data_IF_962949767793
#
_entry.id   IF_962949767793
#
_cell.length_a   1.000
_cell.length_b   1.000
_cell.length_c   1.000
_cell.angle_alpha   90.00
_cell.angle_beta   90.00
_cell.angle_gamma   90.00
#
_symmetry.space_group_name_H-M   'P 1'
#
loop_
_entity.id
_entity.type
_entity.pdbx_description
1 polymer ?
#
# COMPACT_ATOMS: atom_id res chain seq x y z
N UNK A 1 6.28 23.90 35.22
CA UNK A 1 6.47 23.85 33.06
C UNK A 1 6.47 21.97 32.75
N UNK A 2 5.50 21.21 32.31
CA UNK A 2 5.91 20.06 32.21
C UNK A 2 6.60 19.98 30.50
N UNK A 3 7.66 19.02 30.81
CA UNK A 3 8.76 18.83 29.93
C UNK A 3 8.15 18.67 28.16
N UNK A 4 8.14 18.94 27.16
CA UNK A 4 7.55 18.54 26.28
C UNK A 4 8.30 17.07 26.15
N UNK A 5 7.04 15.98 25.64
CA UNK A 5 7.28 14.63 25.83
C UNK A 5 7.49 14.33 24.03
N UNK A 6 8.88 14.37 24.16
CA UNK A 6 9.14 13.29 22.61
C UNK A 6 9.27 12.00 22.70
N UNK A 7 9.12 11.10 21.29
CA UNK A 7 9.22 10.05 20.53
C UNK A 7 10.23 9.85 20.52
N UNK A 8 10.75 8.50 21.15
CA UNK A 8 12.43 8.46 21.05
C UNK A 8 12.51 7.11 19.88
N UNK A 9 13.87 6.39 19.24
CA UNK A 9 13.40 5.51 18.99
C UNK A 9 13.30 3.83 19.65
N UNK A 10 13.81 4.02 21.01
CA UNK A 10 13.26 3.13 21.74
C UNK A 10 11.76 3.18 22.25
N UNK A 11 11.35 4.20 22.25
CA UNK A 11 9.19 4.43 23.01
C UNK A 11 9.28 3.71 21.53
N UNK A 12 9.27 3.97 20.04
CA UNK A 12 8.34 3.56 19.33
C UNK A 12 8.96 2.46 19.02
N UNK A 13 9.95 1.62 19.51
CA UNK A 13 10.31 -0.19 18.97
C UNK A 13 9.66 -0.60 19.90
N UNK A 14 9.31 0.15 21.24
CA UNK A 14 8.26 -0.60 22.45
C UNK A 14 7.15 -0.64 21.71
N UNK A 15 6.28 0.48 21.40
CA UNK A 15 5.51 0.71 21.03
C UNK A 15 4.71 -0.43 19.13
N UNK A 16 6.04 -0.37 18.74
CA UNK A 16 5.71 -1.19 17.90
C UNK A 16 6.11 -3.06 17.67
N UNK A 17 6.36 -3.23 18.79
CA UNK A 17 6.66 -4.68 19.38
C UNK A 17 4.96 -5.25 20.14
N UNK A 18 5.07 -3.65 20.46
CA UNK A 18 3.63 -4.47 21.32
C UNK A 18 2.14 -4.07 20.65
N UNK A 19 1.68 -3.51 19.24
CA UNK A 19 0.97 -3.97 18.60
C UNK A 19 1.59 -4.87 18.01
N UNK A 20 2.55 -5.57 18.03
CA UNK A 20 2.85 -7.14 16.99
C UNK A 20 3.85 -7.05 16.04
N UNK A 21 4.21 -6.50 15.94
CA UNK A 21 5.64 -6.03 14.71
C UNK A 21 6.61 -7.23 15.21
N UNK A 22 7.76 -8.09 15.09
CA UNK A 22 8.35 -9.08 15.30
C UNK A 22 9.72 -8.73 14.46
N UNK A 23 10.75 -9.38 14.72
CA UNK A 23 11.78 -9.73 13.62
C UNK A 23 11.74 -10.67 12.90
N UNK A 24 12.22 -10.42 12.13
CA UNK A 24 11.92 -10.79 10.69
C UNK A 24 10.87 -10.85 10.16
N UNK A 25 9.96 -9.53 10.12
CA UNK A 25 8.49 -9.41 9.73
C UNK A 25 8.89 -8.69 8.53
N UNK A 26 8.10 -8.65 7.38
CA UNK A 26 8.33 -7.70 6.35
C UNK A 26 6.86 -6.49 6.35
N UNK A 27 7.06 -5.78 6.09
CA UNK A 27 5.90 -4.60 6.73
C UNK A 27 5.85 -3.39 5.53
N UNK A 28 5.23 -2.67 5.58
CA UNK A 28 4.40 -2.02 4.15
C UNK A 28 3.87 -1.26 5.34
N UNK A 29 4.06 0.13 5.03
CA UNK A 29 4.04 1.17 5.95
C UNK A 29 3.57 2.70 5.06
N UNK A 30 2.34 2.92 5.69
CA UNK A 30 1.54 4.00 5.40
C UNK A 30 2.10 5.45 7.14
N UNK A 31 2.49 6.40 6.31
CA UNK A 31 2.99 6.89 7.95
C UNK A 31 2.20 8.49 7.73
N UNK A 32 1.50 9.20 8.33
CA UNK A 32 1.31 10.53 8.66
C UNK A 32 1.94 11.32 10.03
N UNK A 33 3.34 11.40 9.50
CA UNK A 33 4.35 11.57 10.17
C UNK A 33 3.63 12.96 11.19
N UNK A 34 3.07 13.62 10.43
CA UNK A 34 2.46 15.03 11.62
C UNK A 34 1.53 14.58 12.98
N UNK A 35 0.77 13.08 12.72
CA UNK A 35 0.51 12.30 13.31
C UNK A 35 1.36 11.76 14.77
N UNK A 36 2.41 11.30 14.49
CA UNK A 36 3.11 10.38 15.33
C UNK A 36 3.50 11.46 16.70
N UNK A 37 3.36 12.78 16.37
CA UNK A 37 4.19 13.58 17.40
C UNK A 37 5.12 13.58 17.46
N UNK A 38 5.83 14.81 18.38
CA UNK A 38 7.55 15.17 18.23
C UNK A 38 8.45 13.63 18.26
N UNK A 39 8.95 14.21 17.03
CA UNK A 39 10.00 12.68 17.05
C UNK A 39 11.52 13.58 17.35
N UNK A 40 11.95 12.83 18.08
CA UNK A 40 13.27 13.52 18.63
C UNK A 40 14.15 13.92 17.56
N UNK A 41 14.36 12.51 16.33
CA UNK A 41 15.30 13.32 15.31
C UNK A 41 14.55 13.18 13.80
N UNK A 42 13.17 13.47 14.03
CA UNK A 42 12.45 13.49 12.23
C UNK A 42 12.02 12.06 12.26
N UNK A 43 12.00 12.02 10.77
CA UNK A 43 11.78 10.84 10.06
C UNK A 43 12.36 9.89 10.37
N UNK A 44 13.53 10.15 10.02
CA UNK A 44 14.88 9.13 9.96
C UNK A 44 14.66 7.92 11.30
N UNK A 45 14.17 8.63 12.85
CA UNK A 45 14.13 7.89 13.75
C UNK A 45 13.14 7.11 13.95
N UNK A 46 11.68 7.28 12.64
CA UNK A 46 10.80 6.17 12.77
C UNK A 46 10.94 4.69 11.81
N UNK A 47 11.96 5.31 10.78
CA UNK A 47 12.95 4.31 10.27
C UNK A 47 13.74 3.29 10.69
N UNK A 48 14.30 4.02 11.54
CA UNK A 48 15.33 3.16 12.59
C UNK A 48 14.72 2.44 13.82
N UNK A 49 13.34 2.89 14.08
CA UNK A 49 12.50 1.94 14.94
C UNK A 49 12.29 0.82 14.44
N UNK A 50 11.53 0.84 13.42
CA UNK A 50 10.79 -0.02 12.23
C UNK A 50 12.15 -1.15 12.04
N UNK A 51 13.25 -0.77 11.84
CA UNK A 51 14.43 -1.25 11.43
C UNK A 51 15.40 -2.85 12.46
N UNK A 52 15.13 -1.70 14.20
CA UNK A 52 15.30 -2.22 15.60
C UNK A 52 14.36 -3.67 15.13
N UNK A 53 13.10 -3.02 15.55
CA UNK A 53 11.83 -4.02 15.77
C UNK A 53 11.87 -5.27 14.51
N UNK A 54 12.33 -5.07 13.86
CA UNK A 54 12.15 -6.04 12.28
C UNK A 54 13.52 -6.80 12.14
N UNK A 55 14.22 -6.17 12.62
CA UNK A 55 16.15 -7.00 13.05
C UNK A 55 16.70 -7.05 11.46
N UNK A 56 17.64 -7.87 11.25
CA UNK A 56 18.36 -7.78 9.93
C UNK A 56 17.73 -8.63 9.00
N UNK A 57 17.36 -9.66 9.31
CA UNK A 57 16.19 -10.25 8.82
C UNK A 57 15.47 -10.22 8.14
N UNK A 58 14.34 -8.99 8.76
CA UNK A 58 13.34 -8.05 8.30
C UNK A 58 12.99 -7.41 7.06
N UNK A 59 12.63 -6.68 6.62
CA UNK A 59 12.05 -6.30 5.71
C UNK A 59 11.37 -4.95 5.29
N UNK A 60 11.43 -3.35 5.78
CA UNK A 60 10.70 -2.31 5.77
C UNK A 60 10.08 -1.89 4.54
N UNK A 61 9.19 -1.54 3.84
CA UNK A 61 8.47 -1.17 2.62
C UNK A 61 7.83 0.19 2.86
N UNK A 62 7.69 0.94 1.58
CA UNK A 62 6.88 1.92 1.65
C UNK A 62 6.32 2.47 -0.39
N UNK A 63 5.14 2.48 0.00
CA UNK A 63 4.63 2.71 -1.46
C UNK A 63 5.48 4.29 -1.87
N UNK A 64 5.89 4.02 -3.36
CA UNK A 64 6.16 5.61 -3.19
C UNK A 64 5.40 5.96 -4.27
N UNK A 65 5.01 5.70 -4.93
CA UNK A 65 4.46 6.39 -6.62
C UNK A 65 5.82 6.83 -6.95
N UNK A 66 5.66 8.26 -7.92
CA UNK A 66 6.99 8.93 -8.35
C UNK A 66 6.04 10.04 -8.77
N UNK A 67 6.88 10.99 -8.99
CA UNK A 67 6.20 13.09 -8.76
C UNK A 67 6.05 12.84 -10.06
N UNK A 68 5.24 12.50 -11.10
CA UNK A 68 4.95 12.53 -12.56
C UNK A 68 3.74 13.40 -12.94
N UNK A 69 3.93 14.55 -12.65
CA UNK A 69 3.09 15.80 -12.87
C UNK A 69 2.85 15.76 -14.43
N UNK A 70 3.70 15.28 -15.16
CA UNK A 70 3.30 15.75 -16.63
C UNK A 70 1.60 14.52 -16.70
N UNK A 71 1.38 13.64 -16.01
CA UNK A 71 0.08 12.97 -16.28
C UNK A 71 -0.88 14.30 -16.50
N UNK A 72 -1.04 15.17 -16.27
CA UNK A 72 -1.85 16.10 -16.44
C UNK A 72 -1.92 16.75 -18.10
N UNK A 73 -1.03 16.48 -18.52
CA UNK A 73 -0.75 16.55 -20.07
C UNK A 73 -1.20 15.87 -21.28
N UNK A 74 -1.25 14.46 -20.45
CA UNK A 74 -2.11 13.29 -20.99
C UNK A 74 -3.21 13.54 -21.85
N UNK A 75 -3.19 13.02 -23.28
CA UNK A 75 -4.29 13.17 -24.16
C UNK A 75 -6.14 12.11 -23.74
N UNK A 76 -6.59 12.19 -24.06
CA UNK A 76 -7.65 11.24 -24.18
C UNK A 76 -7.30 9.84 -24.63
N UNK A 77 -6.02 9.88 -24.93
CA UNK A 77 -5.54 8.22 -25.58
C UNK A 77 -4.37 7.78 -24.55
N UNK A 78 -4.22 8.48 -23.74
CA UNK A 78 -3.17 8.34 -22.52
C UNK A 78 -1.66 8.91 -23.04
N UNK A 79 -1.53 9.73 -24.10
CA UNK A 79 -0.29 9.73 -24.69
C UNK A 79 -0.05 11.17 -24.57
N UNK A 80 1.66 11.49 -24.73
CA UNK A 80 2.14 12.74 -24.44
C UNK A 80 2.35 13.65 -25.20
N UNK A 81 1.91 14.73 -25.65
CA UNK A 81 2.19 15.90 -26.65
C UNK A 81 3.37 15.73 -27.27
N UNK A 82 3.49 16.28 -28.24
CA UNK A 82 4.56 15.63 -29.07
C UNK A 82 5.77 17.25 -28.87
N UNK A 83 4.94 18.29 -28.49
CA UNK A 83 5.84 19.77 -27.71
C UNK A 83 6.28 19.56 -26.44
N UNK A 84 5.94 18.39 -25.57
CA UNK A 84 6.32 18.12 -24.32
C UNK A 84 7.28 17.19 -24.10
N UNK A 85 7.42 16.52 -24.83
CA UNK A 85 8.40 15.21 -24.81
C UNK A 85 9.33 15.35 -24.28
N UNK A 86 10.25 16.66 -24.85
CA UNK A 86 11.64 17.02 -24.44
C UNK A 86 11.78 17.50 -23.15
N UNK A 87 10.56 18.16 -22.22
CA UNK A 87 10.37 18.73 -21.44
C UNK A 87 10.16 17.94 -20.11
N UNK A 88 9.75 16.62 -20.09
CA UNK A 88 9.13 15.49 -18.94
C UNK A 88 10.80 14.53 -18.97
N UNK A 89 10.79 14.63 -17.50
CA UNK A 89 12.07 14.13 -16.89
C UNK A 89 11.53 12.15 -16.80
N UNK A 90 12.63 11.75 -17.22
CA UNK A 90 12.35 10.27 -17.04
C UNK A 90 12.27 9.54 -15.78
N UNK A 91 11.82 8.26 -15.98
CA UNK A 91 11.76 7.52 -14.75
C UNK A 91 12.46 7.29 -14.30
N UNK A 92 13.22 7.29 -13.15
CA UNK A 92 14.80 6.43 -13.29
C UNK A 92 14.58 6.16 -11.32
N UNK A 93 14.57 5.01 -10.54
CA UNK A 93 13.61 4.44 -9.94
C UNK A 93 15.35 4.60 -8.94
N UNK A 94 16.26 5.35 -8.98
CA UNK A 94 17.36 5.60 -8.71
C UNK A 94 17.15 7.09 -7.88
N UNK A 95 16.85 7.69 -8.78
CA UNK A 95 16.75 9.71 -9.24
C UNK A 95 15.23 10.26 -8.38
N UNK A 96 14.35 9.76 -9.12
CA UNK A 96 13.48 10.15 -9.80
C UNK A 96 12.39 10.23 -7.71
N UNK A 97 11.92 11.10 -7.55
CA UNK A 97 11.47 11.04 -6.14
C UNK A 97 10.19 10.43 -6.05
N UNK A 98 9.96 9.91 -5.06
CA UNK A 98 8.33 9.64 -4.45
C UNK A 98 7.25 11.03 -4.30
N UNK A 99 6.16 10.53 -5.19
CA UNK A 99 5.08 11.55 -5.20
C UNK A 99 4.70 11.93 -3.03
N UNK A 100 4.26 13.30 -3.53
CA UNK A 100 4.26 13.98 -2.24
C UNK A 100 2.90 13.58 -1.39
N UNK A 101 2.16 13.26 -2.47
CA UNK A 101 1.03 13.06 -1.63
C UNK A 101 1.03 11.30 -0.82
N UNK A 102 1.67 10.61 -0.78
CA UNK A 102 1.99 9.59 0.17
C UNK A 102 2.74 10.29 1.44
N UNK A 103 3.02 11.56 1.92
CA UNK A 103 3.79 12.07 2.99
C UNK A 103 5.47 12.02 2.53
N UNK A 104 6.01 12.27 3.62
CA UNK A 104 7.59 12.56 3.67
C UNK A 104 8.01 11.16 3.84
N UNK A 105 7.33 10.20 4.82
CA UNK A 105 7.99 8.77 4.63
C UNK A 105 8.76 7.91 3.79
N UNK A 106 7.70 7.86 2.53
CA UNK A 106 8.69 7.01 1.47
C UNK A 106 9.38 7.80 0.86
N UNK A 107 9.90 8.99 0.46
CA UNK A 107 11.08 9.85 0.40
C UNK A 107 12.20 9.55 1.04
N UNK A 108 12.10 9.61 2.48
CA UNK A 108 13.19 9.46 3.22
C UNK A 108 13.38 7.50 3.20
N UNK A 109 12.77 6.92 3.00
CA UNK A 109 13.05 5.32 3.02
C UNK A 109 13.58 5.35 1.89
N UNK A 110 13.13 5.81 0.86
CA UNK A 110 13.52 5.16 -0.23
C UNK A 110 15.32 6.20 -0.18
N UNK A 111 15.69 7.12 0.13
CA UNK A 111 17.18 8.01 0.36
C UNK A 111 17.81 7.21 1.20
N UNK A 112 17.07 6.36 2.09
CA UNK A 112 17.81 5.92 3.30
C UNK A 112 18.86 4.72 2.62
N UNK A 113 20.18 5.07 2.76
CA UNK A 113 21.59 4.35 2.13
C UNK A 113 21.34 2.56 2.39
N UNK A 114 21.28 1.57 1.39
CA UNK A 114 20.96 0.83 1.03
C UNK A 114 19.34 0.28 1.00
N UNK A 115 18.22 1.17 0.56
CA UNK A 115 16.92 1.27 0.09
C UNK A 115 17.24 0.45 -1.39
N UNK A 116 16.21 0.15 -1.96
CA UNK A 116 15.62 -0.76 -3.39
C UNK A 116 14.89 0.19 -3.40
N UNK A 117 14.17 0.66 -4.85
CA UNK A 117 12.36 0.91 -5.68
C UNK A 117 12.96 -0.05 -6.56
N UNK A 118 11.34 -0.55 -7.33
CA UNK A 118 11.20 -1.36 -7.85
C UNK A 118 10.80 -0.21 -9.29
N UNK A 119 10.75 -1.33 -10.50
CA UNK A 119 10.66 -0.21 -11.59
C UNK A 119 9.28 0.13 -12.26
N UNK A 120 8.77 0.08 -11.71
CA UNK A 120 7.30 0.84 -12.58
C UNK A 120 6.99 1.24 -11.58
N UNK A 121 6.40 2.65 -12.88
CA UNK A 121 6.76 4.08 -11.56
C UNK A 121 5.70 4.95 -10.93
N UNK A 122 4.17 4.24 -11.76
CA UNK A 122 3.05 4.67 -10.92
C UNK A 122 3.29 3.83 -9.17
N UNK A 123 3.14 2.56 -9.77
CA UNK A 123 3.28 1.22 -8.34
C UNK A 123 4.16 0.75 -7.76
N UNK A 124 5.39 1.91 -7.92
CA UNK A 124 6.60 1.88 -7.24
C UNK A 124 6.83 1.57 -6.18
N UNK A 125 7.28 0.65 -5.33
CA UNK A 125 7.50 0.46 -3.60
C UNK A 125 9.32 0.95 -3.69
N UNK A 126 9.57 1.48 -2.67
CA UNK A 126 11.01 1.41 -1.87
C UNK A 126 11.07 0.62 -0.81
N UNK A 127 12.02 -0.51 -0.60
CA UNK A 127 12.14 -1.36 0.59
C UNK A 127 13.68 -1.20 0.79
N UNK A 128 13.83 -1.46 2.14
CA UNK A 128 15.19 -1.78 2.59
C UNK A 128 15.26 -2.98 3.97
N UNK A 129 16.20 -3.72 3.72
CA UNK A 129 16.43 -4.52 4.01
C UNK A 129 16.67 -6.42 4.29
N UNK A 130 16.65 -7.24 4.44
CA UNK A 130 16.98 -8.67 4.19
C UNK A 130 16.48 -9.12 2.69
N UNK A 131 15.26 -8.69 2.47
CA UNK A 131 14.40 -8.97 0.84
C UNK A 131 14.34 -7.69 0.29
N UNK A 132 14.67 -6.51 0.44
CA UNK A 132 14.85 -5.51 -0.41
C UNK A 132 14.80 -5.80 -2.02
N UNK A 133 16.29 -6.34 -2.18
CA UNK A 133 16.36 -6.69 -3.50
C UNK A 133 15.23 -7.54 -4.33
N UNK A 134 14.95 -8.51 -3.70
CA UNK A 134 13.83 -9.80 -4.04
C UNK A 134 12.43 -9.32 -4.34
N UNK A 135 12.02 -8.42 -3.34
CA UNK A 135 11.03 -7.39 -3.51
C UNK A 135 10.49 -7.06 -4.18
N UNK A 136 11.53 -6.12 -4.65
CA UNK A 136 11.84 -4.64 -5.70
C UNK A 136 11.70 -5.51 -7.28
N UNK A 137 12.60 -6.32 -7.17
CA UNK A 137 13.20 -7.00 -8.81
C UNK A 137 11.83 -7.05 -9.37
N UNK A 138 12.04 -6.96 -11.17
CA UNK A 138 11.21 -7.37 -11.65
C UNK A 138 9.69 -7.11 -11.79
N UNK A 139 9.43 -5.90 -11.48
CA UNK A 139 8.25 -5.13 -10.92
C UNK A 139 7.53 -5.16 -12.27
N UNK A 140 6.61 -6.23 -12.77
CA UNK A 140 5.36 -5.86 -14.08
C UNK A 140 5.36 -4.54 -14.53
N UNK A 141 5.54 -3.45 -15.62
CA UNK A 141 4.93 -2.75 -16.30
C UNK A 141 3.33 -2.50 -16.34
N UNK A 142 3.30 -3.75 -16.82
CA UNK A 142 1.73 -3.35 -17.09
C UNK A 142 1.23 -4.35 -15.51
N UNK A 143 -0.22 -3.63 -15.52
CA UNK A 143 -1.09 -4.39 -13.74
C UNK A 143 -0.35 -4.76 -13.36
N UNK A 144 0.97 -3.07 -12.61
CA UNK A 144 1.90 -3.03 -11.75
C UNK A 144 1.34 -3.29 -10.43
N UNK A 145 -0.15 -3.63 -10.25
CA UNK A 145 -0.67 -3.80 -8.86
C UNK A 145 -1.27 -5.63 -8.84
N UNK A 146 -0.35 -6.15 -9.89
CA UNK A 146 -1.46 -7.58 -10.10
C UNK A 146 -0.27 -8.62 -9.62
N UNK A 147 -0.27 -9.90 -10.55
CA UNK A 147 0.68 -10.50 -10.18
C UNK A 147 2.04 -10.47 -10.50
N UNK A 148 2.84 -10.75 -9.61
CA UNK A 148 4.19 -10.46 -9.93
C UNK A 148 4.97 -9.21 -9.41
N UNK A 149 3.92 -8.26 -9.03
CA UNK A 149 3.91 -6.88 -7.97
C UNK A 149 4.84 -7.11 -6.56
N UNK A 150 5.53 -6.07 -6.34
CA UNK A 150 5.34 -6.24 -4.92
C UNK A 150 4.42 -6.41 -4.16
N UNK A 151 3.56 -6.00 -4.11
CA UNK A 151 2.76 -6.40 -3.30
C UNK A 151 1.88 -8.03 -3.14
N UNK A 152 1.65 -8.58 -4.39
CA UNK A 152 1.72 -10.06 -4.72
C UNK A 152 2.70 -10.42 -3.69
N UNK A 153 3.95 -10.03 -3.78
CA UNK A 153 5.05 -10.61 -3.16
C UNK A 153 5.32 -10.67 -1.39
N UNK A 154 4.76 -8.75 -1.13
CA UNK A 154 4.51 -9.05 -0.05
C UNK A 154 3.70 -10.35 0.70
N UNK A 155 2.67 -9.95 0.12
CA UNK A 155 0.93 -11.35 0.40
C UNK A 155 1.74 -12.28 0.39
N UNK A 156 2.71 -13.01 -0.33
CA UNK A 156 3.49 -14.10 -0.77
C UNK A 156 4.43 -14.59 0.59
N UNK A 157 4.80 -13.70 0.88
CA UNK A 157 5.86 -13.37 2.29
C UNK A 157 5.43 -12.92 3.11
N UNK A 158 3.74 -13.51 3.65
CA UNK A 158 3.18 -13.14 5.13
C UNK A 158 3.53 -11.90 5.78
N UNK A 159 3.58 -10.60 4.27
CA UNK A 159 3.76 -10.06 5.22
C UNK A 159 2.67 -8.85 5.94
N UNK A 160 3.18 -7.77 6.63
CA UNK A 160 2.08 -7.10 7.44
C UNK A 160 1.90 -5.39 6.69
N UNK A 161 0.87 -4.58 6.94
CA UNK A 161 0.56 -3.44 6.73
C UNK A 161 0.60 -2.57 7.99
N UNK A 162 1.49 -1.30 8.37
CA UNK A 162 0.92 -0.44 9.23
C UNK A 162 0.29 0.75 8.44
N UNK A 163 -0.61 1.11 9.41
CA UNK A 163 -0.90 2.31 9.30
C UNK A 163 -0.65 3.54 10.42
N UNK A 164 0.60 3.93 10.29
CA UNK A 164 0.95 4.95 11.47
C UNK A 164 0.09 6.31 10.86
N UNK A 165 -0.38 6.10 11.50
CA UNK A 165 -1.53 7.96 11.51
C UNK A 165 -2.11 8.12 10.29
N UNK A 166 -1.44 7.12 9.28
CA UNK A 166 -2.28 7.64 8.11
C UNK A 166 -3.68 7.17 7.76
N UNK A 167 -4.17 7.68 7.19
CA UNK A 167 -5.75 7.64 6.79
C UNK A 167 -6.25 6.00 6.27
N UNK A 168 -6.92 5.27 6.35
CA UNK A 168 -7.60 4.17 6.47
C UNK A 168 -7.39 3.59 5.00
N UNK A 169 -8.03 4.88 3.85
CA UNK A 169 -8.56 4.59 2.69
C UNK A 169 -6.66 4.09 1.73
N UNK A 170 -5.93 5.34 2.30
CA UNK A 170 -4.70 5.01 1.87
C UNK A 170 -3.97 3.66 1.94
N UNK A 171 -4.37 2.31 2.04
CA UNK A 171 -3.73 1.32 1.95
C UNK A 171 -3.67 1.13 0.73
N UNK A 172 -2.63 0.86 -0.25
CA UNK A 172 -2.33 0.37 -1.21
C UNK A 172 -2.38 -0.81 -1.52
N UNK A 173 -2.22 -1.64 -0.63
CA UNK A 173 -2.41 -3.32 -0.67
C UNK A 173 -3.36 -3.53 -1.28
N UNK A 174 -5.07 -2.80 -0.87
CA UNK A 174 -5.98 -3.31 -1.61
C UNK A 174 -6.16 -2.99 -3.12
N UNK A 175 -5.49 -2.18 -3.63
CA UNK A 175 -5.57 -2.36 -5.42
C UNK A 175 -4.70 -3.46 -5.46
N UNK A 176 -4.04 -4.16 -4.86
CA UNK A 176 -3.82 -5.47 -5.42
C UNK A 176 -5.05 -6.52 -5.32
N UNK A 177 -5.72 -6.53 -4.18
CA UNK A 177 -7.15 -6.90 -3.90
C UNK A 177 -8.23 -6.65 -5.07
N UNK A 178 -8.50 -5.37 -5.60
CA UNK A 178 -9.14 -5.17 -6.51
C UNK A 178 -8.72 -5.45 -8.33
N UNK A 179 -7.87 -5.51 -8.30
CA UNK A 179 -6.96 -6.43 -9.23
C UNK A 179 -6.97 -7.87 -9.38
N UNK A 180 -6.86 -8.66 -8.42
CA UNK A 180 -7.16 -9.92 -8.15
C UNK A 180 -9.08 -10.46 -8.44
N UNK A 181 -9.84 -9.22 -8.13
CA UNK A 181 -11.38 -9.17 -7.61
C UNK A 181 -11.90 -9.71 -9.12
N UNK A 182 -12.63 -11.09 -9.08
CA UNK A 182 -13.25 -11.12 -10.28
C UNK A 182 -14.81 -10.39 -10.60
N UNK A 183 -14.26 -9.26 -10.68
CA UNK A 183 -16.03 -8.59 -10.71
C UNK A 183 -15.54 -7.90 -12.31
N UNK A 184 -17.22 -7.39 -13.06
CA UNK A 184 -17.30 -6.81 -14.46
C UNK A 184 -16.82 -5.95 -14.29
N UNK A 185 -16.70 -4.88 -15.36
CA UNK A 185 -16.12 -3.25 -15.77
C UNK A 185 -15.62 -2.52 -15.20
N UNK A 186 -14.52 -3.73 -14.40
CA UNK A 186 -13.48 -2.93 -14.32
C UNK A 186 -13.07 -1.51 -14.49
N UNK A 187 -12.37 -0.36 -14.05
CA UNK A 187 -11.91 0.96 -15.00
C UNK A 187 -10.25 0.45 -15.28
N UNK A 188 -9.97 0.70 -16.66
CA UNK A 188 -8.90 0.47 -17.09
C UNK A 188 -8.18 1.95 -17.42
N UNK A 189 -6.84 2.30 -17.22
CA UNK A 189 -6.17 3.24 -17.60
C UNK A 189 -4.65 2.37 -18.22
N UNK A 190 -4.48 3.53 -19.64
CA UNK A 190 -3.53 3.48 -20.54
C UNK A 190 -3.06 4.70 -20.28
N UNK A 191 -1.43 4.54 -20.21
CA UNK A 191 -0.66 5.80 -20.24
C UNK A 191 0.56 6.05 -20.59
N UNK A 192 1.19 6.96 -21.18
CA UNK A 192 2.53 6.85 -21.25
C UNK A 192 3.45 7.40 -20.75
N UNK A 193 4.68 6.57 -20.20
CA UNK A 193 5.57 7.36 -19.34
C UNK A 193 7.06 6.90 -20.42
N UNK A 194 7.45 8.04 -19.71
CA UNK A 194 9.06 7.91 -19.88
C UNK A 194 9.93 6.86 -18.70
N UNK A 195 10.96 6.21 -19.99
CA UNK A 195 12.08 5.70 -18.77
C UNK A 195 13.31 6.36 -18.98
N UNK A 196 13.97 6.19 -18.35
CA UNK A 196 15.69 6.61 -18.38
C UNK A 196 16.59 5.53 -18.29
N UNK A 197 17.22 5.02 -19.78
CA UNK A 197 17.78 3.91 -20.26
C UNK A 197 19.49 4.69 -20.52
N UNK A 198 20.10 3.80 -20.49
CA UNK A 198 21.96 4.16 -21.20
C UNK A 198 21.46 4.63 -22.88
N UNK A 199 21.21 4.47 -23.60
CA UNK A 199 20.52 5.03 -24.84
C UNK A 199 19.64 6.25 -24.73
N UNK A 200 19.54 6.82 -23.92
CA UNK A 200 18.29 8.15 -23.47
C UNK A 200 16.95 7.44 -23.01
N UNK A 201 16.17 8.37 -23.19
CA UNK A 201 14.58 8.06 -22.64
C UNK A 201 14.03 7.24 -23.51
N UNK A 202 13.47 6.01 -23.27
CA UNK A 202 12.49 5.07 -23.71
C UNK A 202 11.16 5.69 -23.68
N UNK A 203 9.63 5.51 -24.63
CA UNK A 203 8.68 5.75 -23.62
C UNK A 203 8.05 4.89 -24.29
N UNK A 204 7.06 4.48 -22.86
CA UNK A 204 5.97 2.76 -23.19
C UNK A 204 4.71 3.50 -22.81
N UNK A 205 3.74 2.96 -23.10
CA UNK A 205 2.31 2.51 -23.04
C UNK A 205 2.11 1.86 -21.95
N UNK A 206 1.67 2.36 -20.75
CA UNK A 206 1.25 1.69 -19.64
C UNK A 206 -0.01 1.13 -19.71
N UNK A 207 -0.49 -0.11 -19.37
CA UNK A 207 -2.18 -0.80 -18.79
C UNK A 207 -2.18 -1.14 -17.50
N UNK A 208 -3.56 -0.14 -16.73
CA UNK A 208 -3.35 -1.09 -15.37
C UNK A 208 -4.99 -1.07 -15.06
N UNK A 209 -5.45 -1.38 -13.97
CA UNK A 209 -6.43 -0.95 -13.41
C UNK A 209 -6.69 0.15 -13.02
N UNK A 210 -7.35 1.24 -13.01
CA UNK A 210 -7.52 2.46 -12.52
C UNK A 210 -7.45 2.48 -10.67
N UNK A 211 -6.53 3.28 -10.50
CA UNK A 211 -6.36 3.05 -9.04
C UNK A 211 -6.59 4.72 -8.27
N UNK A 212 -6.38 5.83 -9.35
CA UNK A 212 -7.49 7.08 -8.41
C UNK A 212 -8.35 7.00 -8.40
N UNK A 213 -9.31 6.27 -8.84
CA UNK A 213 -11.11 6.56 -8.83
C UNK A 213 -11.25 4.62 -8.37
N UNK A 214 -12.32 4.71 -7.64
CA UNK A 214 -12.69 3.20 -7.62
C UNK A 214 -12.64 2.22 -8.58
N UNK A 215 -11.98 0.81 -8.59
CA UNK A 215 -12.13 0.33 -9.78
C UNK A 215 -13.09 -0.18 -10.06
N UNK A 216 -14.13 -0.09 -10.04
CA UNK A 216 -16.08 -0.09 -10.58
C UNK A 216 -16.24 1.02 -10.06
N UNK A 217 -17.74 1.75 -11.07
CA UNK A 217 -18.42 2.82 -10.84
C UNK A 217 -19.43 2.40 -9.81
N UNK A 218 -19.98 3.33 -8.79
CA UNK A 218 -20.77 3.54 -7.58
C UNK A 218 -20.36 2.38 -6.47
N UNK A 219 -19.22 2.66 -6.53
CA UNK A 219 -18.45 3.13 -4.74
C UNK A 219 -17.97 4.22 -4.21
N UNK A 220 -18.04 4.26 -3.66
CA UNK A 220 -17.18 5.74 -2.85
C UNK A 220 -16.14 5.59 -2.87
N UNK A 221 -15.26 6.81 -2.91
CA UNK A 221 -13.94 6.90 -3.17
C UNK A 221 -13.22 6.82 -1.73
N UNK A 222 -14.18 6.42 -0.15
CA UNK A 222 -12.88 6.28 0.81
C UNK A 222 -13.14 4.99 1.02
N UNK A 223 -13.83 3.57 0.22
CA UNK A 223 -14.54 3.09 0.21
C UNK A 223 -13.47 1.63 0.93
N UNK A 224 -12.37 1.97 1.13
CA UNK A 224 -10.78 1.25 1.29
C UNK A 224 -11.39 1.43 2.59
N UNK A 225 -11.63 2.49 3.66
CA UNK A 225 -11.55 2.98 4.82
C UNK A 225 -12.79 2.47 5.57
N UNK A 226 -13.87 1.88 4.81
CA UNK A 226 -14.78 0.98 5.38
C UNK A 226 -14.24 -0.54 5.29
N UNK A 227 -13.37 -1.09 4.28
CA UNK A 227 -12.95 -2.70 4.34
C UNK A 227 -12.21 -2.80 5.33
N UNK A 228 -11.39 -1.42 5.73
CA UNK A 228 -10.37 -1.46 6.28
C UNK A 228 -10.69 -1.47 7.99
N UNK A 229 -12.18 -0.83 8.23
CA UNK A 229 -12.78 -0.77 9.52
C UNK A 229 -13.11 -2.20 9.57
N UNK A 230 -14.25 -2.27 8.84
CA UNK A 230 -14.66 -4.01 8.82
C UNK A 230 -13.66 -4.98 9.34
N UNK A 231 -12.49 -5.03 8.48
CA UNK A 231 -11.68 -5.70 9.05
C UNK A 231 -11.31 -6.22 10.22
N UNK A 232 -10.71 -4.40 11.15
CA UNK A 232 -10.64 -4.14 12.23
C UNK A 232 -11.60 -4.66 13.57
N UNK A 233 -12.40 -4.55 13.15
CA UNK A 233 -14.15 -4.76 13.77
C UNK A 233 -14.07 -6.39 13.90
N UNK A 234 -14.05 -7.22 12.57
CA UNK A 234 -13.94 -8.47 12.82
C UNK A 234 -12.41 -9.34 13.73
N UNK A 235 -11.82 -8.24 14.45
CA UNK A 235 -11.02 -8.89 14.96
C UNK A 235 -9.63 -9.51 14.84
N UNK A 236 -9.74 -9.49 13.02
CA UNK A 236 -8.29 -9.71 11.97
C UNK A 236 -6.66 -8.91 12.38
N UNK A 237 -6.77 -7.56 13.41
CA UNK A 237 -6.07 -6.37 13.23
C UNK A 237 -5.76 -5.99 14.74
N UNK A 238 -4.83 -5.11 14.81
CA UNK A 238 -3.89 -4.94 15.59
C UNK A 238 -4.50 -3.18 15.84
N UNK A 239 -5.06 -3.16 16.97
CA UNK A 239 -4.75 -1.42 17.37
C UNK A 239 -3.70 -1.07 18.40
N UNK A 240 -3.05 -0.09 17.80
CA UNK A 240 -2.14 0.64 19.33
C UNK A 240 -2.61 1.39 19.98
N UNK A 241 -2.27 1.75 21.41
CA UNK A 241 -2.84 2.64 22.38
C UNK A 241 -3.26 4.02 21.65
N UNK A 242 -4.56 4.18 21.46
CA UNK A 242 -4.99 5.34 21.07
C UNK A 242 -4.72 6.16 22.06
N UNK A 243 -3.54 6.84 21.99
CA UNK A 243 -3.33 8.37 22.74
C UNK A 243 -4.01 9.03 22.46
N UNK A 244 -4.98 9.54 22.47
CA UNK A 244 -5.89 10.67 21.52
C UNK A 244 -6.29 11.29 23.14
N UNK A 245 -6.07 11.02 24.52
CA UNK A 245 -6.45 11.18 25.51
C UNK A 245 -5.01 11.71 26.86
N UNK A 246 -4.58 13.37 26.45
CA UNK A 246 -4.34 14.19 27.49
C UNK A 246 -4.95 15.74 27.07
N UNK A 247 -5.48 16.17 28.29
CA UNK A 247 -5.83 17.56 27.87
C UNK A 247 -4.63 18.65 28.18
N UNK A 248 -4.26 19.49 27.27
CA UNK A 248 -3.72 20.63 27.52
C UNK A 248 -3.13 20.40 26.02
N UNK A 249 -3.53 21.56 25.20
CA UNK A 249 -2.58 22.45 24.09
C UNK A 249 -1.75 21.84 23.36
N UNK A 250 -1.77 20.78 22.39
CA UNK A 250 -1.96 20.03 21.38
C UNK A 250 -1.71 18.53 21.37
N UNK A 251 -2.14 18.30 20.35
CA UNK A 251 -3.27 16.96 20.04
C UNK A 251 -1.96 16.07 19.59
N UNK A 252 -1.47 15.29 20.54
CA UNK A 252 -0.16 14.17 20.09
C UNK A 252 -0.50 12.79 20.15
N UNK A 253 -1.20 11.91 19.17
CA UNK A 253 -1.45 10.89 19.92
C UNK A 253 -1.01 10.01 18.89
N UNK A 254 0.38 9.03 19.00
CA UNK A 254 0.21 7.76 18.01
C UNK A 254 -0.47 6.55 17.84
N UNK A 255 -1.73 6.90 16.38
CA UNK A 255 -2.34 6.29 16.05
C UNK A 255 -1.47 5.07 15.26
N UNK A 256 -1.34 3.85 15.58
CA UNK A 256 -0.54 2.86 15.00
C UNK A 256 -1.68 1.66 14.90
N UNK A 257 -1.54 1.05 13.70
CA UNK A 257 -2.99 0.02 12.95
C UNK A 257 -1.82 -1.03 12.75
N UNK A 258 -1.53 -2.05 12.81
CA UNK A 258 -1.42 -3.13 12.31
C UNK A 258 -1.78 -4.15 11.49
N UNK A 259 -2.02 -4.87 10.53
CA UNK A 259 -2.53 -5.65 9.80
C UNK A 259 -2.08 -6.56 9.27
N UNK A 260 -2.48 -7.83 9.87
CA UNK A 260 -1.72 -9.07 9.41
C UNK A 260 -2.65 -9.34 8.09
N UNK A 261 -1.78 -10.14 7.44
CA UNK A 261 -2.46 -11.09 5.85
C UNK A 261 -3.63 -10.66 5.28
N UNK A 262 -3.34 -10.58 3.65
CA UNK A 262 -4.70 -10.96 2.87
C UNK A 262 -4.03 -12.93 2.73
N UNK A 263 -5.22 -13.28 3.24
CA UNK A 263 -4.78 -14.57 2.66
C UNK A 263 -5.10 -15.09 1.22
N UNK A 264 -4.04 -15.14 1.00
CA UNK A 264 -3.56 -15.13 -0.94
C UNK A 264 -4.62 -16.33 -1.93
N UNK A 265 -5.57 -16.05 -2.88
CA UNK A 265 -6.30 -16.90 -3.12
C UNK A 265 -5.63 -18.25 -3.82
N UNK A 266 -4.82 -19.00 -3.40
CA UNK A 266 -4.57 -20.10 -3.95
C UNK A 266 -5.27 -21.59 -2.93
N UNK A 267 -5.83 -21.18 -2.75
CA UNK A 267 -6.63 -22.50 -1.71
C UNK A 267 -8.44 -22.42 -1.39
N UNK A 268 -9.11 -22.06 -2.43
CA UNK A 268 -10.74 -21.69 -2.62
C UNK A 268 -11.38 -23.05 -2.94
N UNK A 269 -10.48 -23.93 -2.40
CA UNK A 269 -11.62 -25.66 -2.34
C UNK A 269 -12.16 -25.60 -1.34
N UNK A 270 -11.51 -25.79 -0.07
CA UNK A 270 -11.67 -26.04 0.88
C UNK A 270 -11.20 -25.30 2.22
N UNK A 271 -12.38 -24.18 2.41
CA UNK A 271 -12.44 -23.88 4.09
C UNK A 271 -13.63 -23.07 4.43
N UNK A 272 -14.56 -23.47 4.60
CA UNK A 272 -15.75 -22.31 5.16
C UNK A 272 -15.41 -21.18 6.65
N UNK A 273 -14.85 -19.79 5.81
CA UNK A 273 -15.31 -18.94 6.49
C UNK A 273 -13.79 -18.28 7.72
N UNK A 274 -12.69 -17.56 6.81
CA UNK A 274 -11.89 -17.04 7.23
C UNK A 274 -10.80 -16.91 6.02
N UNK A 275 -10.86 -15.87 5.09
CA UNK A 275 -9.68 -15.28 4.56
C UNK A 275 -10.18 -13.54 3.95
N UNK A 276 -9.61 -12.48 3.95
CA UNK A 276 -9.90 -11.06 3.82
C UNK A 276 -10.45 -10.94 2.12
N UNK A 277 -9.38 -11.64 1.48
CA UNK A 277 -9.70 -11.80 0.09
C UNK A 277 -11.49 -11.93 -0.22
N UNK A 278 -12.01 -13.06 0.52
CA UNK A 278 -13.56 -13.77 0.75
C UNK A 278 -13.94 -12.50 1.68
N UNK A 279 -13.84 -11.95 1.87
CA UNK A 279 -14.11 -10.67 2.79
C UNK A 279 -14.41 -9.71 2.04
N UNK A 280 -13.25 -8.91 1.49
CA UNK A 280 -13.47 -7.63 0.73
C UNK A 280 -13.99 -8.02 -0.70
N UNK A 281 -13.97 -9.38 -1.31
CA UNK A 281 -14.64 -9.70 -2.43
C UNK A 281 -16.01 -9.86 -2.05
N UNK A 282 -16.37 -10.15 -0.76
CA UNK A 282 -17.70 -10.47 -0.27
C UNK A 282 -18.28 -9.18 0.16
N UNK A 283 -17.53 -8.33 0.71
CA UNK A 283 -17.96 -6.55 0.82
C UNK A 283 -18.52 -6.24 -0.88
N UNK A 284 -17.50 -6.14 -1.73
CA UNK A 284 -17.81 -5.93 -2.90
C UNK A 284 -18.85 -6.27 -3.71
N UNK A 285 -18.94 -7.33 -3.20
CA UNK A 285 -20.34 -8.12 -3.94
C UNK A 285 -21.45 -7.93 -3.12
N UNK A 286 -21.46 -7.53 -2.29
CA UNK A 286 -22.65 -6.96 -1.25
C UNK A 286 -22.92 -5.61 -1.43
N UNK A 287 -21.89 -4.53 -1.38
CA UNK A 287 -21.77 -3.31 -1.81
C UNK A 287 -22.92 -2.95 -2.75
N UNK A 288 -22.86 -4.04 -3.81
CA UNK A 288 -23.50 -3.66 -5.04
C UNK A 288 -25.14 -4.39 -5.11
N UNK A 289 -25.79 -4.97 -3.74
CA UNK A 289 -26.90 -5.01 -3.72
C UNK A 289 -28.10 -3.85 -3.16
N UNK A 290 -28.49 -3.17 -4.06
CA UNK A 290 -29.50 -2.21 -3.31
C UNK A 290 -30.42 -3.07 -2.90
N UNK A 291 -31.72 -2.71 -1.67
CA UNK A 291 -32.17 -3.61 -0.82
C UNK A 291 -33.19 -4.59 -2.33
N UNK A 292 -33.66 -5.24 -1.61
CA UNK A 292 -34.33 -6.36 -2.63
C UNK A 292 -34.21 -6.91 -3.78
N UNK A 293 -33.78 -8.81 -3.47
CA UNK A 293 -34.45 -9.80 -4.11
C UNK A 293 -33.63 -10.84 -3.40
N UNK A 294 -34.24 -12.01 -3.11
CA UNK A 294 -33.81 -13.40 -2.41
C UNK A 294 -33.25 -14.06 -4.25
N UNK A 295 -32.16 -14.42 -4.88
CA UNK A 295 -32.08 -15.53 -5.43
C UNK A 295 -31.83 -16.53 -4.91
N UNK A 296 -32.79 -17.56 -4.69
CA UNK A 296 -31.69 -19.03 -4.41
C UNK A 296 -30.77 -19.61 -5.19
N UNK A 297 -29.72 -19.79 -4.99
CA UNK A 297 -28.81 -21.15 -5.95
C UNK A 297 -29.09 -21.99 -5.18
N UNK A 298 -29.36 -23.21 -5.31
CA UNK A 298 -29.13 -24.87 -5.11
C UNK A 298 -27.76 -25.29 -5.34
N UNK A 299 -27.05 -25.83 -4.63
CA UNK A 299 -25.75 -26.58 -5.05
C UNK A 299 -26.23 -27.51 -5.52
N UNK A 300 -25.17 -27.67 -6.55
CA UNK A 300 -25.25 -29.19 -7.36
C UNK A 300 -24.27 -29.78 -7.10
N UNK A 301 -24.16 -30.81 -6.22
CA UNK A 301 -22.82 -31.46 -6.54
C UNK A 301 -22.92 -32.87 -6.21
N UNK A 302 -22.04 -33.36 -7.17
CA UNK A 302 -21.92 -34.99 -7.31
C UNK A 302 -22.82 -35.77 -8.46
N UNK A 303 -21.90 -36.72 -9.39
CA UNK A 303 -20.74 -37.68 -9.16
C UNK A 303 -20.62 -38.17 -10.86
N UNK A 304 -19.49 -38.70 -11.07
CA UNK A 304 -19.32 -40.01 -11.87
C UNK A 304 -19.21 -40.65 -11.53
N UNK A 305 -20.31 -41.29 -12.19
CA UNK A 305 -19.88 -42.80 -12.76
C UNK A 305 -20.77 -42.81 -13.87
#
# INVERSE_FOLDING_TARGET
MTAPHFHTRLSLSKDLEKLGLRAGDMVMVHAAMSRLGRLLNGPDMFIDALRDVVGPSGTVVAYTDWNGAYDELLDENGRVPLEWRDHIAPFDPTTSRAIRDNGIFPEFLRTTAGSRRSGNPGASVAAIGARADWLTADHPLDYGYGEGSPLAKLVAAGGKVLMAGAPLDTMTLLHHAEHLAEIPNKRLRRYEVPFATPAGVVWRMLEEFDTADPVVPGLESDYFARIVSAFLAGGQGALGPDRRRAIGAGRCGLDLQLRCRLDGASRLSRLSGSALPCQALALLRRLRQPHGTKSRWRCWYGDKQ
#
